data_IF_143621129005
#
_entry.id   IF_143621129005
#
_cell.length_a   1.000
_cell.length_b   1.000
_cell.length_c   1.000
_cell.angle_alpha   90.00
_cell.angle_beta   90.00
_cell.angle_gamma   90.00
#
_symmetry.space_group_name_H-M   'P 1'
#
loop_
_entity.id
_entity.type
_entity.pdbx_description
1 polymer ?
#
# COMPACT_ATOMS: atom_id res chain seq x y z
N UNK A 1 -2.03 -8.40 -22.64
CA UNK A 1 -2.46 -6.97 -22.38
C UNK A 1 -3.63 -7.01 -21.57
N UNK A 2 -3.47 -6.00 -20.07
CA UNK A 2 -4.30 -6.42 -19.28
C UNK A 2 -5.48 -5.74 -19.16
N UNK A 3 -6.98 -6.71 -18.94
CA UNK A 3 -8.06 -5.52 -19.39
C UNK A 3 -8.27 -4.52 -18.04
N UNK A 4 -7.93 -3.53 -18.81
CA UNK A 4 -8.19 -2.24 -17.42
C UNK A 4 -9.74 -2.62 -17.42
N UNK A 5 -10.24 -2.71 -16.44
CA UNK A 5 -11.18 -3.06 -16.19
C UNK A 5 -11.75 -1.50 -15.11
N UNK A 6 -12.90 -0.58 -15.76
CA UNK A 6 -12.89 0.67 -15.04
C UNK A 6 -12.69 0.93 -13.45
N UNK A 7 -13.04 -0.10 -12.53
CA UNK A 7 -13.40 -0.33 -11.58
C UNK A 7 -11.73 -0.91 -10.63
N UNK A 8 -10.83 -1.10 -11.71
CA UNK A 8 -9.16 -1.68 -11.01
C UNK A 8 -8.32 -0.21 -11.28
N UNK A 9 -8.99 0.52 -11.82
CA UNK A 9 -8.39 1.94 -12.57
C UNK A 9 -8.86 3.05 -11.39
N UNK A 10 -10.41 2.91 -10.93
CA UNK A 10 -10.72 3.31 -9.75
C UNK A 10 -10.11 3.33 -8.38
N UNK A 11 -9.46 2.15 -8.16
CA UNK A 11 -9.14 1.92 -7.10
C UNK A 11 -7.68 2.30 -6.92
N UNK A 12 -6.93 1.88 -8.16
CA UNK A 12 -5.55 2.52 -8.25
C UNK A 12 -5.08 4.22 -8.03
N UNK A 13 -5.84 4.82 -8.51
CA UNK A 13 -6.38 6.04 -8.20
C UNK A 13 -6.79 6.21 -6.94
N UNK A 14 -7.36 5.75 -6.28
CA UNK A 14 -7.82 5.97 -4.52
C UNK A 14 -6.56 5.57 -3.88
N UNK A 15 -5.95 4.34 -4.41
CA UNK A 15 -4.88 4.30 -3.56
C UNK A 15 -3.51 5.71 -3.33
N UNK A 16 -3.76 5.93 -5.14
CA UNK A 16 -2.72 7.32 -4.85
C UNK A 16 -3.53 8.61 -4.65
N UNK A 17 -4.26 8.68 -4.50
CA UNK A 17 -5.47 9.79 -3.17
C UNK A 17 -4.92 9.61 -2.11
N UNK A 18 -4.96 8.12 -1.24
CA UNK A 18 -4.33 7.81 0.17
C UNK A 18 -2.93 8.28 0.32
N UNK A 19 -1.68 8.44 -0.44
CA UNK A 19 -0.88 8.79 -0.45
C UNK A 19 -1.27 10.18 -0.83
N UNK A 20 -1.16 10.79 -1.54
CA UNK A 20 -1.83 12.06 -1.49
C UNK A 20 -1.97 13.18 -0.28
N UNK A 21 -3.03 12.35 0.47
CA UNK A 21 -3.08 12.64 1.50
C UNK A 21 -2.57 12.48 2.43
N UNK A 22 -1.75 11.25 2.51
CA UNK A 22 -1.06 11.04 3.66
C UNK A 22 0.51 12.13 3.40
N UNK A 23 0.77 12.56 2.16
CA UNK A 23 1.65 13.53 2.39
C UNK A 23 1.09 14.90 2.74
N UNK A 24 -0.14 15.05 2.64
CA UNK A 24 -0.37 16.53 3.04
C UNK A 24 -0.92 16.51 4.60
N UNK A 25 -0.38 15.18 5.17
CA UNK A 25 -1.06 15.53 6.78
C UNK A 25 0.37 15.51 7.06
N UNK A 26 1.64 14.98 6.40
CA UNK A 26 2.77 15.08 6.87
C UNK A 26 3.51 16.38 6.73
N UNK A 27 2.96 17.21 5.51
CA UNK A 27 3.31 18.44 5.96
C UNK A 27 3.14 19.27 7.40
N UNK A 28 2.07 19.03 7.78
CA UNK A 28 1.89 19.55 9.48
C UNK A 28 1.90 18.42 10.13
N UNK A 29 3.08 17.26 10.52
CA UNK A 29 3.69 16.31 10.72
C UNK A 29 4.09 16.73 12.46
N UNK A 30 4.06 18.10 12.29
CA UNK A 30 4.29 18.75 14.24
C UNK A 30 3.18 18.50 15.04
N UNK A 31 2.40 18.05 14.54
CA UNK A 31 1.05 17.71 15.33
C UNK A 31 0.84 15.89 15.57
N UNK A 32 0.72 15.36 16.30
CA UNK A 32 0.51 13.86 16.73
C UNK A 32 -0.67 13.30 16.01
N UNK A 33 -1.56 14.20 15.92
CA UNK A 33 -2.99 13.51 15.31
C UNK A 33 -2.49 13.53 13.69
N UNK A 34 -1.81 14.51 12.79
CA UNK A 34 -1.48 14.30 11.70
C UNK A 34 -0.31 13.20 11.25
N UNK A 35 0.42 13.17 11.97
CA UNK A 35 1.12 11.61 11.84
C UNK A 35 0.77 10.22 11.68
N UNK A 36 -0.08 10.22 12.89
CA UNK A 36 -1.03 8.97 12.77
C UNK A 36 -2.15 8.84 11.78
N UNK A 37 -2.84 9.90 11.08
CA UNK A 37 -3.32 9.85 9.51
C UNK A 37 -2.76 9.77 8.76
N UNK A 38 -1.08 10.06 8.64
CA UNK A 38 -0.31 9.67 7.53
C UNK A 38 0.01 8.36 7.45
N UNK A 39 0.49 8.40 8.68
CA UNK A 39 0.41 6.42 8.46
C UNK A 39 -0.42 5.25 8.21
N UNK A 40 -1.84 5.64 8.73
CA UNK A 40 -2.77 5.23 8.50
C UNK A 40 -3.15 5.14 7.14
N UNK A 41 -2.76 7.02 6.71
CA UNK A 41 -3.34 6.25 4.97
C UNK A 41 -2.13 6.00 4.13
N UNK A 42 -0.76 5.56 4.22
CA UNK A 42 -0.08 4.67 3.97
C UNK A 42 -0.44 3.71 3.76
N UNK A 43 -0.90 3.15 4.49
CA UNK A 43 -1.03 1.58 5.06
C UNK A 43 -1.88 0.81 4.40
N UNK A 44 -3.29 1.97 3.81
CA UNK A 44 -4.27 2.06 3.42
C UNK A 44 -4.18 1.79 1.80
N UNK A 45 -3.57 2.51 1.60
CA UNK A 45 -2.70 3.09 -0.07
C UNK A 45 -2.39 1.42 -0.14
N UNK A 46 -1.50 0.84 0.46
CA UNK A 46 -0.95 -0.45 0.54
C UNK A 46 -1.98 -1.73 0.36
N UNK A 47 -2.91 -1.69 1.10
CA UNK A 47 -3.80 -2.38 0.96
C UNK A 47 -4.93 -2.32 0.42
N UNK A 48 -4.72 -1.27 -0.36
CA UNK A 48 -6.02 -0.89 -1.44
C UNK A 48 -5.50 -1.94 -2.50
N UNK A 49 -3.85 -1.16 -2.72
CA UNK A 49 -3.37 -1.86 -4.05
C UNK A 49 -2.88 -3.23 -4.09
N UNK A 50 -2.99 -3.80 -3.15
CA UNK A 50 -2.72 -5.21 -3.22
C UNK A 50 -4.12 -5.64 -3.34
N UNK A 51 -5.26 -5.52 -2.37
CA UNK A 51 -6.82 -6.06 -2.32
C UNK A 51 -6.20 -6.21 -4.36
N UNK A 52 -6.72 -5.00 -5.07
CA UNK A 52 -6.41 -4.54 -6.07
C UNK A 52 -5.79 -5.52 -7.47
N UNK A 53 -4.31 -5.82 -7.00
CA UNK A 53 -4.01 -6.32 -7.56
C UNK A 53 -4.91 -8.10 -7.40
N UNK A 54 -4.84 -8.31 -6.78
CA UNK A 54 -5.47 -9.71 -6.52
C UNK A 54 -6.97 -10.20 -7.67
N UNK A 55 -7.65 -9.01 -7.35
CA UNK A 55 -9.18 -8.99 -8.29
C UNK A 55 -8.65 -9.12 -9.61
N UNK A 56 -7.42 -7.68 -9.78
CA UNK A 56 -7.00 -8.21 -11.66
C UNK A 56 -6.27 -9.37 -11.84
N UNK A 57 -5.57 -10.23 -11.39
CA UNK A 57 -5.09 -11.40 -11.48
C UNK A 57 -5.55 -12.08 -11.00
N UNK A 58 -6.80 -12.19 -10.76
CA UNK A 58 -7.95 -12.99 -10.09
C UNK A 58 -9.60 -12.78 -9.86
N UNK A 59 -10.52 -12.94 -10.64
CA UNK A 59 -11.46 -12.69 -10.26
C UNK A 59 -12.11 -14.07 -9.71
N UNK A 60 -11.25 -15.02 -9.41
CA UNK A 60 -12.25 -16.25 -8.66
C UNK A 60 -11.68 -16.28 -7.34
N UNK A 61 -10.67 -15.82 -6.42
CA UNK A 61 -9.80 -15.58 -5.14
C UNK A 61 -10.84 -14.07 -4.74
N UNK A 62 -11.10 -14.44 -3.18
CA UNK A 62 -11.12 -13.17 -2.67
C UNK A 62 -10.03 -12.75 -1.69
N UNK A 63 -9.92 -11.69 -1.56
CA UNK A 63 -8.46 -10.90 -0.75
C UNK A 63 -8.53 -11.39 0.16
N UNK A 64 -7.28 -12.02 1.20
CA UNK A 64 -6.74 -12.77 2.46
C UNK A 64 -7.57 -11.53 3.35
N UNK A 65 -8.06 -11.48 4.71
CA UNK A 65 -8.23 -10.96 5.63
C UNK A 65 -6.87 -10.09 6.39
N UNK A 66 -6.02 -10.57 7.02
CA UNK A 66 -4.78 -10.47 7.21
C UNK A 66 -3.45 -9.99 6.31
N UNK A 67 -2.91 -8.46 7.23
CA UNK A 67 -2.18 -8.07 5.95
C UNK A 67 -1.00 -9.15 6.10
N UNK A 68 -0.48 -10.31 6.74
CA UNK A 68 0.51 -11.25 6.17
C UNK A 68 0.26 -12.02 5.41
N UNK A 69 -1.04 -12.73 4.97
CA UNK A 69 -1.82 -13.64 4.69
C UNK A 69 -2.07 -12.79 2.67
N UNK A 70 -2.15 -11.78 2.84
CA UNK A 70 -2.37 -10.18 1.77
C UNK A 70 -1.35 -10.50 0.96
N UNK A 71 -0.50 -10.23 1.60
CA UNK A 71 1.16 -9.86 0.99
C UNK A 71 1.87 -11.61 0.42
N UNK A 72 1.60 -12.66 0.98
CA UNK A 72 1.76 -14.00 0.74
C UNK A 72 0.75 -14.39 -0.64
N UNK A 73 -0.20 -13.51 -0.34
CA UNK A 73 -1.08 -13.91 -1.77
C UNK A 73 -1.02 -13.15 -2.73
N UNK A 74 -0.60 -12.39 -2.89
CA UNK A 74 0.16 -11.31 -3.66
C UNK A 74 0.99 -11.64 -4.35
N UNK A 75 2.32 -12.16 -3.61
CA UNK A 75 3.73 -13.00 -3.75
C UNK A 75 3.07 -14.14 -4.58
N UNK A 76 2.29 -15.23 -3.97
CA UNK A 76 2.24 -15.99 -4.86
C UNK A 76 1.71 -15.90 -6.76
N UNK A 77 0.34 -14.76 -6.43
CA UNK A 77 0.06 -14.16 -8.17
C UNK A 77 0.86 -13.97 -8.54
N UNK A 78 1.87 -12.93 -8.64
CA UNK A 78 2.56 -12.41 -8.98
C UNK A 78 3.69 -13.39 -9.49
N UNK A 79 4.00 -14.61 -9.04
CA UNK A 79 5.54 -15.49 -9.39
C UNK A 79 4.10 -16.46 -10.11
N UNK A 80 2.62 -16.75 -10.08
CA UNK A 80 1.76 -17.55 -11.07
C UNK A 80 1.89 -16.78 -12.22
N UNK A 81 1.80 -16.07 -12.23
CA UNK A 81 1.74 -14.65 -13.60
C UNK A 81 3.30 -14.22 -13.97
N UNK A 82 4.57 -14.46 -13.74
CA UNK A 82 5.85 -14.04 -14.36
C UNK A 82 6.03 -12.77 -14.15
N UNK A 83 5.42 -12.11 -12.83
CA UNK A 83 5.55 -10.57 -12.62
C UNK A 83 6.80 -10.12 -11.70
N UNK A 84 7.64 -11.43 -11.53
CA UNK A 84 8.89 -11.53 -10.42
C UNK A 84 8.22 -11.23 -9.07
N UNK A 85 9.07 -10.73 -8.48
CA UNK A 85 8.67 -11.01 -6.71
C UNK A 85 7.90 -9.63 -6.21
N UNK A 86 7.22 -9.69 -5.18
CA UNK A 86 6.81 -9.02 -4.27
C UNK A 86 7.42 -7.66 -3.93
N UNK A 87 7.41 -6.77 -4.40
CA UNK A 87 8.69 -5.54 -4.21
C UNK A 87 8.52 -4.75 -2.80
N UNK A 88 9.93 -4.87 -2.14
CA UNK A 88 10.16 -4.34 -1.23
C UNK A 88 9.58 -4.58 0.24
N UNK A 89 9.33 -6.32 0.54
CA UNK A 89 8.76 -6.83 1.55
C UNK A 89 8.97 -6.01 2.91
N UNK A 90 9.94 -6.23 3.05
CA UNK A 90 10.45 -5.40 4.63
C UNK A 90 10.04 -3.91 4.79
N UNK A 91 9.90 -2.88 3.88
CA UNK A 91 9.17 -1.92 4.08
C UNK A 91 7.64 -1.63 4.52
N UNK A 92 7.40 -2.42 3.18
CA UNK A 92 5.73 -2.09 3.53
C UNK A 92 5.38 -2.76 4.99
N UNK A 93 6.19 -4.15 5.49
CA UNK A 93 5.48 -4.54 7.03
C UNK A 93 5.69 -3.83 8.02
N UNK A 94 6.96 -2.61 7.85
CA UNK A 94 7.00 -1.88 8.89
C UNK A 94 6.29 -0.36 8.66
N UNK A 95 5.61 -0.38 7.37
CA UNK A 95 4.31 0.27 7.60
C UNK A 95 3.17 0.06 8.42
N UNK A 96 3.20 -1.10 8.31
CA UNK A 96 1.78 -1.92 8.74
C UNK A 96 2.41 -2.28 10.08
N UNK A 97 3.52 -2.30 10.79
CA UNK A 97 3.94 -2.00 12.33
C UNK A 97 3.73 -0.96 12.50
N UNK A 98 4.15 0.46 12.41
CA UNK A 98 3.62 1.93 12.76
C UNK A 98 2.44 1.61 12.75
N UNK A 99 1.32 1.69 11.70
CA UNK A 99 0.06 1.79 11.91
C UNK A 99 -0.12 0.73 12.98
N UNK A 100 -0.08 -0.50 13.07
CA UNK A 100 -1.10 -1.15 14.55
C UNK A 100 -0.47 -0.46 15.79
N UNK A 101 1.03 0.09 15.60
CA UNK A 101 1.46 0.83 16.92
C UNK A 101 0.25 2.15 17.07
N UNK A 102 0.31 2.21 16.36
CA UNK A 102 -0.34 3.89 16.45
C UNK A 102 -2.08 3.61 17.05
N UNK A 103 -2.53 2.46 16.11
CA UNK A 103 -4.10 2.31 16.24
C UNK A 103 -4.07 1.00 17.63
N UNK A 104 -3.27 0.39 18.03
CA UNK A 104 -3.48 -0.70 19.35
C UNK A 104 -2.72 -0.45 20.46
N UNK A 105 -1.51 0.48 20.12
CA UNK A 105 -0.85 0.55 21.22
C UNK A 105 -0.91 1.96 21.99
N UNK A 106 -1.51 2.75 20.74
CA UNK A 106 -1.45 4.31 21.37
C UNK A 106 -0.10 4.91 20.75
N UNK A 107 1.00 4.60 20.06
CA UNK A 107 2.30 4.93 20.12
C UNK A 107 2.02 5.92 18.87
N UNK A 108 2.55 6.91 19.43
CA UNK A 108 2.53 8.17 17.82
C UNK A 108 3.65 8.22 17.22
N UNK A 109 3.47 8.11 15.85
CA UNK A 109 4.89 7.69 14.99
C UNK A 109 5.56 9.24 15.22
N UNK A 110 7.10 8.62 14.77
CA UNK A 110 7.77 10.42 14.70
C UNK A 110 7.63 10.54 13.82
N UNK A 111 8.26 11.94 13.21
CA UNK A 111 8.19 13.02 12.25
C UNK A 111 9.33 11.65 11.08
N UNK A 112 9.85 10.99 11.12
CA UNK A 112 10.54 10.40 10.68
C UNK A 112 10.15 8.78 9.95
N UNK A 113 9.51 8.59 11.00
CA UNK A 113 8.90 7.55 10.61
C UNK A 113 7.55 7.70 9.48
N UNK A 114 7.09 8.74 9.57
CA UNK A 114 6.42 9.15 8.95
C UNK A 114 6.95 9.99 7.58
N UNK A 115 7.69 10.38 7.51
CA UNK A 115 8.91 10.34 6.01
C UNK A 115 9.10 9.20 5.71
N UNK A 116 9.50 8.01 6.58
CA UNK A 116 9.69 6.60 5.83
C UNK A 116 8.30 5.41 5.08
N UNK A 117 7.35 6.63 5.61
CA UNK A 117 6.08 6.05 5.12
C UNK A 117 5.84 6.31 3.88
N UNK A 118 6.15 7.66 4.07
CA UNK A 118 5.90 8.03 2.63
C UNK A 118 6.58 7.57 1.46
N UNK A 119 8.11 7.90 1.45
CA UNK A 119 8.94 7.25 0.69
C UNK A 119 8.49 5.66 0.65
N UNK A 120 8.29 5.15 1.28
CA UNK A 120 8.45 3.47 1.23
C UNK A 120 6.96 3.16 0.52
N UNK A 121 5.93 3.98 0.71
CA UNK A 121 5.00 3.83 -0.10
C UNK A 121 4.48 4.15 -1.27
N UNK A 122 5.57 5.12 -1.43
CA UNK A 122 5.45 5.80 -3.08
C UNK A 122 6.08 5.14 -3.89
N UNK A 123 7.52 4.27 -3.33
CA UNK A 123 8.40 3.00 -3.52
C UNK A 123 7.71 1.97 -4.66
N UNK A 124 6.95 1.53 -3.18
CA UNK A 124 6.14 0.38 -3.10
C UNK A 124 4.96 0.29 -4.43
N UNK A 125 4.39 1.63 -4.47
CA UNK A 125 3.42 1.97 -5.78
C UNK A 125 3.60 1.71 -7.09
N UNK A 126 4.92 2.73 -7.12
CA UNK A 126 5.79 3.11 -8.45
C UNK A 126 6.68 1.38 -9.08
N UNK A 127 6.99 0.58 -8.11
CA UNK A 127 7.79 -1.16 -8.34
C UNK A 127 6.20 -1.58 -8.51
N UNK A 128 5.54 -1.26 -8.14
CA UNK A 128 4.29 -2.32 -8.32
C UNK A 128 3.77 -2.71 -9.96
N UNK A 129 2.78 -0.80 -9.76
CA UNK A 129 2.57 -0.28 -10.94
C UNK A 129 3.29 -0.82 -12.36
N UNK A 130 4.42 -0.42 -12.52
CA UNK A 130 5.48 -1.01 -13.41
C UNK A 130 5.35 -2.47 -14.14
N UNK A 131 5.39 -3.16 -12.87
CA UNK A 131 5.38 -4.95 -13.04
C UNK A 131 3.60 -4.98 -13.96
N UNK A 132 2.52 -3.87 -13.69
CA UNK A 132 1.52 -4.26 -14.57
C UNK A 132 1.18 -3.27 -15.69
N UNK A 133 2.28 -2.55 -15.60
CA UNK A 133 2.01 -1.32 -17.04
C UNK A 133 0.93 -0.89 -17.08
N UNK A 134 0.85 -0.25 -15.84
CA UNK A 134 -0.54 0.62 -15.75
C UNK A 134 0.24 2.46 -16.05
N UNK A 135 1.21 2.76 -15.78
CA UNK A 135 2.07 3.44 -16.42
C UNK A 135 3.22 3.51 -16.88
N UNK A 136 3.08 3.97 -18.27
CA UNK A 136 4.04 3.93 -19.04
C UNK A 136 4.51 5.62 -19.72
#
# INVERSE_FOLDING_TARGET
MIPNAPTVTNRLVLAKQLLQSATIQAKNSYNSMNRILAVISCDLSIETTLKTVIQELTSKKKPEFTFPDLIKQVDSLLKENNLGEFPNRARVEKIHDFRNDAQHKAKSPSETDVRDCIEYTNTFLEQLLVKFGIFQ
#
